data_IF_831163481786
#
_entry.id   IF_831163481786
#
_cell.length_a   1.000
_cell.length_b   1.000
_cell.length_c   1.000
_cell.angle_alpha   90.00
_cell.angle_beta   90.00
_cell.angle_gamma   90.00
#
_symmetry.space_group_name_H-M   'P 1'
#
loop_
_entity.id
_entity.type
_entity.pdbx_description
1 polymer ?
#
# COMPACT_ATOMS: atom_id res chain seq x y z
N UNK A 1 -40.05 -16.75 8.47
CA UNK A 1 -40.08 -18.35 7.74
C UNK A 1 -39.09 -18.38 7.07
N UNK A 2 -38.35 -19.58 7.15
CA UNK A 2 -36.73 -19.89 7.02
C UNK A 2 -36.81 -19.99 5.56
N UNK A 3 -35.16 -19.52 5.23
CA UNK A 3 -34.48 -20.21 4.31
C UNK A 3 -33.88 -21.57 4.00
N UNK A 4 -34.77 -22.60 4.34
CA UNK A 4 -34.41 -24.19 4.78
C UNK A 4 -34.59 -25.09 3.68
N UNK A 5 -35.84 -24.87 2.70
CA UNK A 5 -36.18 -26.07 1.73
C UNK A 5 -35.59 -25.88 0.41
N UNK A 6 -34.93 -25.60 -0.26
CA UNK A 6 -34.08 -25.28 -1.65
C UNK A 6 -33.35 -26.60 -1.63
N UNK A 7 -32.51 -27.54 -0.63
CA UNK A 7 -31.33 -28.29 -1.25
C UNK A 7 -31.49 -29.68 -0.94
N UNK A 8 -33.13 -29.53 -0.56
CA UNK A 8 -33.51 -31.47 -0.60
C UNK A 8 -34.21 -31.89 -1.60
N UNK A 9 -33.93 -31.67 -2.91
CA UNK A 9 -34.47 -32.40 -4.07
C UNK A 9 -33.67 -32.61 -5.05
N UNK A 10 -32.72 -33.84 -5.21
CA UNK A 10 -32.32 -34.33 -6.08
C UNK A 10 -31.05 -35.07 -5.87
N UNK A 11 -32.01 -36.51 -5.58
CA UNK A 11 -31.12 -38.03 -5.51
C UNK A 11 -32.49 -38.57 -5.81
N UNK A 12 -32.41 -39.03 -6.79
CA UNK A 12 -33.03 -40.36 -7.16
C UNK A 12 -33.05 -41.01 -8.49
N UNK A 13 -32.63 -41.87 -9.09
CA UNK A 13 -32.33 -42.58 -9.62
C UNK A 13 -32.20 -42.62 -11.17
N UNK A 14 -31.25 -42.77 -12.22
CA UNK A 14 -31.50 -43.85 -12.98
C UNK A 14 -30.30 -44.74 -13.27
N UNK A 15 -30.36 -45.92 -12.98
CA UNK A 15 -29.95 -46.97 -13.24
C UNK A 15 -30.25 -47.87 -14.88
N UNK A 16 -29.49 -47.98 -15.52
CA UNK A 16 -29.52 -48.74 -17.01
C UNK A 16 -28.25 -49.03 -17.30
N UNK A 17 -28.03 -50.12 -17.25
CA UNK A 17 -26.97 -51.07 -17.95
C UNK A 17 -27.02 -51.17 -18.67
N UNK A 18 -25.84 -50.41 -19.91
CA UNK A 18 -25.83 -51.71 -21.14
C UNK A 18 -24.28 -51.99 -21.91
N UNK A 19 -24.34 -53.16 -21.14
CA UNK A 19 -23.04 -53.87 -22.07
C UNK A 19 -22.94 -54.22 -23.44
N UNK A 20 -21.86 -52.95 -23.99
CA UNK A 20 -21.14 -53.47 -25.24
C UNK A 20 -20.00 -53.47 -24.95
N UNK A 21 -19.36 -54.59 -25.20
CA UNK A 21 -17.91 -54.66 -25.68
C UNK A 21 -17.61 -54.06 -26.54
N UNK A 22 -16.63 -53.35 -26.58
CA UNK A 22 -15.42 -52.83 -27.70
C UNK A 22 -13.92 -52.16 -27.00
N UNK A 23 -13.01 -53.20 -27.65
CA UNK A 23 -11.87 -53.10 -27.11
C UNK A 23 -11.25 -52.09 -27.18
N UNK A 24 -11.09 -51.19 -26.11
CA UNK A 24 -10.35 -49.72 -26.54
C UNK A 24 -9.13 -49.94 -25.67
N UNK A 25 -7.90 -49.85 -26.72
CA UNK A 25 -6.50 -50.17 -26.19
C UNK A 25 -6.44 -48.79 -25.06
N UNK A 26 -6.31 -49.28 -23.51
CA UNK A 26 -5.94 -47.82 -23.01
C UNK A 26 -4.41 -47.66 -22.74
N UNK A 27 -4.73 -46.48 -23.43
CA UNK A 27 -3.54 -45.63 -23.39
C UNK A 27 -3.34 -44.98 -22.02
N UNK A 28 -2.54 -45.53 -21.19
CA UNK A 28 -2.45 -44.83 -19.94
C UNK A 28 -1.76 -43.73 -20.21
N UNK A 29 -2.08 -42.66 -20.19
CA UNK A 29 -2.25 -41.09 -19.70
C UNK A 29 -1.36 -41.13 -18.08
N UNK A 30 0.53 -41.72 -18.54
CA UNK A 30 1.36 -41.01 -17.12
C UNK A 30 1.00 -39.57 -16.73
N UNK A 31 -0.47 -39.42 -15.98
CA UNK A 31 0.23 -38.44 -15.11
C UNK A 31 1.17 -38.27 -14.88
N UNK A 32 1.94 -37.41 -15.05
CA UNK A 32 3.44 -36.97 -14.74
C UNK A 32 2.56 -36.58 -13.30
N UNK A 33 3.08 -37.32 -11.70
CA UNK A 33 3.05 -37.23 -10.45
C UNK A 33 4.29 -36.29 -10.19
N UNK A 34 3.91 -35.20 -10.81
CA UNK A 34 5.27 -33.55 -10.67
C UNK A 34 4.18 -33.06 -9.07
N UNK A 35 5.19 -33.34 -8.47
CA UNK A 35 4.98 -32.56 -6.86
C UNK A 35 4.39 -31.33 -7.11
N UNK A 36 3.71 -29.96 -6.91
CA UNK A 36 3.13 -29.02 -7.27
C UNK A 36 4.32 -28.13 -6.66
N UNK A 37 4.88 -27.01 -7.41
CA UNK A 37 6.15 -26.48 -7.13
C UNK A 37 6.00 -25.62 -6.18
N UNK A 38 7.11 -25.31 -5.37
CA UNK A 38 7.09 -25.05 -3.58
C UNK A 38 7.80 -24.38 -3.68
N UNK A 39 7.66 -22.97 -2.78
CA UNK A 39 8.65 -22.06 -2.90
C UNK A 39 9.79 -22.36 -1.61
N UNK A 40 11.14 -22.36 -1.86
CA UNK A 40 12.06 -22.76 -1.25
C UNK A 40 12.76 -22.32 -0.52
N UNK A 41 12.88 -21.81 0.58
CA UNK A 41 13.79 -20.57 0.99
C UNK A 41 15.08 -20.80 1.67
N UNK A 42 15.72 -20.28 1.70
CA UNK A 42 17.73 -20.17 1.89
C UNK A 42 17.42 -20.57 3.96
N UNK A 43 18.35 -21.22 4.13
CA UNK A 43 18.51 -21.31 5.38
C UNK A 43 19.77 -20.71 6.12
N UNK A 44 19.31 -19.59 6.82
CA UNK A 44 20.75 -18.93 7.56
C UNK A 44 21.58 -19.50 8.31
N UNK A 45 23.01 -18.89 7.84
CA UNK A 45 23.83 -19.86 8.53
C UNK A 45 23.88 -20.15 10.23
N UNK A 46 24.21 -21.07 11.18
CA UNK A 46 24.09 -21.21 12.27
C UNK A 46 25.44 -20.08 12.87
N UNK A 47 26.28 -19.89 12.32
CA UNK A 47 27.29 -18.54 12.69
C UNK A 47 26.36 -16.97 12.88
N UNK A 48 25.52 -17.17 12.17
CA UNK A 48 24.82 -15.81 12.18
C UNK A 48 23.41 -15.85 13.79
N UNK A 49 24.37 -15.33 14.65
CA UNK A 49 23.20 -14.99 15.67
C UNK A 49 22.19 -13.84 15.70
N UNK A 50 22.88 -12.84 15.54
CA UNK A 50 22.79 -11.24 15.81
C UNK A 50 20.89 -11.15 14.92
N UNK A 51 19.71 -11.10 15.66
CA UNK A 51 18.36 -11.12 14.95
C UNK A 51 18.24 -10.35 13.71
N UNK A 52 18.86 -8.77 13.62
CA UNK A 52 19.13 -7.81 12.38
C UNK A 52 19.71 -8.73 11.40
N UNK A 53 21.57 -9.28 11.50
CA UNK A 53 22.24 -9.75 10.35
C UNK A 53 21.54 -10.81 9.82
N UNK A 54 20.38 -11.77 10.87
CA UNK A 54 19.88 -13.09 10.40
C UNK A 54 18.92 -12.34 9.32
N UNK A 55 18.23 -11.31 9.41
CA UNK A 55 17.18 -10.54 8.44
C UNK A 55 17.34 -10.32 7.43
N UNK A 56 18.85 -9.33 7.29
CA UNK A 56 19.74 -8.58 6.30
C UNK A 56 19.92 -10.26 5.52
N UNK A 57 20.51 -11.03 6.46
CA UNK A 57 20.83 -12.62 5.18
C UNK A 57 19.82 -13.10 4.42
N UNK A 58 18.93 -12.84 5.37
CA UNK A 58 17.43 -13.78 4.74
C UNK A 58 17.01 -12.84 3.32
N UNK A 59 16.82 -11.53 3.55
CA UNK A 59 16.59 -10.69 2.21
C UNK A 59 17.17 -10.46 1.40
N UNK A 60 18.37 -10.57 1.61
CA UNK A 60 19.48 -10.58 0.50
C UNK A 60 19.66 -11.64 -0.22
N UNK A 61 19.29 -13.08 -0.19
CA UNK A 61 19.06 -14.54 -0.15
C UNK A 61 17.99 -14.78 -0.64
N UNK A 62 16.88 -13.94 0.10
CA UNK A 62 15.10 -14.94 -0.46
C UNK A 62 15.15 -15.49 -1.55
N UNK A 63 15.76 -14.86 -2.77
CA UNK A 63 15.10 -15.36 -4.56
C UNK A 63 16.33 -15.73 -4.87
N UNK A 64 17.62 -16.60 -3.98
CA UNK A 64 18.53 -17.40 -4.46
C UNK A 64 18.28 -18.88 -4.92
N UNK A 65 17.05 -19.47 -4.46
CA UNK A 65 16.80 -20.73 -5.41
C UNK A 65 15.70 -20.51 -6.00
N UNK A 66 14.86 -19.55 -6.25
CA UNK A 66 13.64 -19.37 -7.54
C UNK A 66 14.42 -19.07 -8.45
N UNK A 67 13.54 -19.83 -9.36
CA UNK A 67 13.91 -19.93 -10.88
C UNK A 67 12.98 -18.75 -11.48
N UNK A 68 13.79 -17.76 -11.92
CA UNK A 68 12.72 -16.91 -13.25
C UNK A 68 13.24 -16.71 -13.95
N UNK A 69 13.38 -18.43 -14.75
CA UNK A 69 13.21 -18.21 -16.35
C UNK A 69 11.56 -19.33 -16.28
N UNK A 70 11.54 -20.20 -15.11
CA UNK A 70 10.24 -20.82 -14.87
C UNK A 70 8.95 -20.01 -15.09
N UNK A 71 8.48 -19.85 -16.41
CA UNK A 71 7.23 -19.07 -16.61
C UNK A 71 6.06 -19.78 -15.84
N UNK A 72 6.17 -20.96 -15.71
CA UNK A 72 4.99 -21.61 -14.86
C UNK A 72 4.75 -21.11 -13.51
N UNK A 73 6.05 -20.48 -12.79
CA UNK A 73 5.36 -19.71 -11.41
C UNK A 73 4.45 -18.45 -11.52
N UNK A 74 3.92 -18.30 -12.89
CA UNK A 74 2.87 -16.85 -13.00
C UNK A 74 1.85 -17.31 -12.82
N UNK A 75 1.59 -19.17 -13.25
CA UNK A 75 0.04 -19.64 -13.00
C UNK A 75 0.22 -19.89 -11.93
N UNK A 76 0.87 -20.62 -10.54
CA UNK A 76 0.99 -20.68 -9.41
C UNK A 76 0.91 -19.11 -8.32
N UNK A 77 -0.10 -18.48 -8.30
CA UNK A 77 0.08 -17.84 -7.42
C UNK A 77 0.15 -17.77 -5.82
N UNK A 78 -0.31 -19.06 -5.32
CA UNK A 78 -0.21 -19.35 -4.28
C UNK A 78 0.83 -19.78 -3.88
N UNK A 79 1.78 -19.91 -4.69
CA UNK A 79 3.49 -20.04 -4.36
C UNK A 79 4.19 -18.61 -4.40
N UNK A 80 3.63 -17.92 -5.79
CA UNK A 80 4.87 -16.54 -6.07
C UNK A 80 3.95 -15.20 -5.21
N UNK A 81 2.60 -15.24 -5.21
CA UNK A 81 2.12 -13.74 -4.40
C UNK A 81 2.76 -14.51 -2.65
N UNK A 82 2.64 -15.94 -2.03
CA UNK A 82 2.71 -15.77 -0.75
C UNK A 82 4.06 -15.81 -0.74
N UNK A 83 4.97 -16.21 -1.32
CA UNK A 83 6.19 -16.10 -1.28
C UNK A 83 6.98 -14.17 -1.56
N UNK A 84 6.68 -13.37 -2.66
CA UNK A 84 6.63 -11.97 -2.34
C UNK A 84 5.98 -11.38 -1.07
N UNK A 85 4.78 -11.79 -0.56
CA UNK A 85 3.92 -11.69 0.75
C UNK A 85 5.16 -11.52 2.45
N UNK A 86 5.50 -13.00 2.27
CA UNK A 86 6.59 -13.06 3.23
C UNK A 86 7.81 -12.43 3.29
N UNK A 87 8.13 -11.96 1.53
CA UNK A 87 9.54 -10.84 1.34
C UNK A 87 9.51 -9.94 2.25
N UNK A 88 8.06 -9.25 1.28
CA UNK A 88 7.38 -7.39 1.98
C UNK A 88 7.77 -7.74 3.30
N UNK A 89 7.25 -8.61 4.13
CA UNK A 89 6.94 -8.89 5.61
C UNK A 89 8.17 -8.78 6.11
N UNK A 90 9.50 -9.19 5.56
CA UNK A 90 10.86 -9.60 6.14
C UNK A 90 11.25 -8.21 5.94
N UNK A 91 10.79 -7.00 4.95
CA UNK A 91 11.24 -5.84 5.03
C UNK A 91 11.38 -4.81 6.08
N UNK A 92 10.44 -5.20 6.72
CA UNK A 92 10.03 -4.45 8.30
C UNK A 92 11.33 -4.65 9.13
N UNK A 93 12.08 -5.68 9.09
CA UNK A 93 12.78 -6.32 9.90
C UNK A 93 14.66 -5.69 9.99
N UNK A 94 14.78 -5.08 8.41
CA UNK A 94 16.22 -4.84 7.75
C UNK A 94 16.30 -3.42 7.67
N UNK A 95 17.48 -2.53 7.44
CA UNK A 95 17.92 -1.49 6.93
C UNK A 95 17.30 -1.05 5.69
N UNK A 96 16.63 0.35 5.47
CA UNK A 96 16.24 0.75 3.94
C UNK A 96 17.01 0.49 3.25
N UNK A 97 18.88 0.40 3.52
CA UNK A 97 19.66 0.39 2.47
C UNK A 97 19.49 -1.31 2.05
N UNK A 98 19.51 -2.08 2.95
CA UNK A 98 19.28 -3.70 2.53
C UNK A 98 17.84 -3.42 2.19
N UNK A 99 17.11 -3.39 2.31
CA UNK A 99 15.86 -3.34 1.92
C UNK A 99 15.94 -2.62 0.02
N UNK A 100 16.41 -1.74 -0.42
CA UNK A 100 16.15 -0.95 -1.29
C UNK A 100 17.25 -2.08 -2.52
N UNK A 101 18.51 -2.28 -2.08
CA UNK A 101 19.37 -3.02 -2.50
C UNK A 101 18.70 -4.67 -3.05
N UNK A 102 18.42 -5.35 -1.87
CA UNK A 102 17.54 -6.61 -2.00
C UNK A 102 16.52 -6.30 -3.27
N UNK A 103 15.72 -5.04 -2.91
CA UNK A 103 14.32 -5.37 -3.96
C UNK A 103 14.63 -5.10 -5.47
N UNK A 104 16.24 -4.44 -5.52
CA UNK A 104 16.43 -4.03 -6.99
C UNK A 104 17.30 -5.48 -7.75
N UNK A 105 18.00 -6.14 -6.98
CA UNK A 105 18.42 -7.39 -6.81
C UNK A 105 17.57 -8.76 -7.69
N UNK A 106 16.37 -8.35 -6.73
CA UNK A 106 15.19 -9.28 -7.06
C UNK A 106 14.62 -9.05 -8.97
N UNK A 107 14.21 -7.46 -8.48
CA UNK A 107 13.99 -6.80 -10.08
C UNK A 107 15.03 -7.46 -10.92
N UNK A 108 16.12 -7.39 -10.60
CA UNK A 108 17.31 -7.93 -12.12
C UNK A 108 17.00 -9.51 -11.97
N UNK A 109 16.80 -10.22 -11.49
CA UNK A 109 16.71 -11.25 -11.30
C UNK A 109 15.47 -11.28 -12.41
N UNK A 110 14.55 -10.96 -12.60
CA UNK A 110 13.31 -11.14 -12.92
C UNK A 110 13.06 -10.89 -14.48
N UNK A 111 14.03 -10.14 -15.04
CA UNK A 111 14.81 -9.66 -16.36
C UNK A 111 15.23 -10.89 -17.32
N UNK A 112 15.62 -11.64 -16.89
CA UNK A 112 15.86 -13.01 -17.60
C UNK A 112 14.52 -13.82 -18.22
N UNK A 113 13.30 -13.15 -17.89
CA UNK A 113 12.25 -13.66 -18.57
C UNK A 113 11.09 -12.27 -18.78
N UNK A 114 11.14 -11.95 -19.89
CA UNK A 114 9.65 -10.90 -20.05
C UNK A 114 8.93 -10.82 -19.56
N UNK A 115 7.92 -12.02 -19.36
CA UNK A 115 6.65 -12.52 -18.97
C UNK A 115 6.99 -12.50 -17.10
N UNK A 116 8.33 -13.08 -17.11
CA UNK A 116 8.30 -13.01 -15.24
C UNK A 116 8.77 -11.43 -14.82
N UNK A 117 9.18 -10.73 -15.76
CA UNK A 117 9.72 -9.59 -15.33
C UNK A 117 8.14 -8.66 -14.96
N UNK A 118 7.43 -8.77 -16.48
CA UNK A 118 6.05 -7.81 -16.42
C UNK A 118 5.19 -8.32 -15.07
N UNK A 119 5.61 -9.49 -14.73
CA UNK A 119 4.70 -10.59 -13.98
C UNK A 119 4.67 -9.97 -12.28
N UNK A 120 6.22 -9.74 -11.70
CA UNK A 120 6.78 -9.51 -10.77
C UNK A 120 6.45 -7.70 -10.44
N UNK A 121 6.83 -7.08 -11.59
CA UNK A 121 6.27 -5.43 -11.94
C UNK A 121 4.95 -5.20 -11.32
N UNK A 122 3.84 -6.03 -11.88
CA UNK A 122 2.74 -6.24 -11.42
C UNK A 122 2.01 -6.29 -9.89
N UNK A 123 2.77 -7.28 -9.48
CA UNK A 123 2.73 -7.94 -8.23
C UNK A 123 3.27 -6.59 -7.33
N UNK A 124 4.18 -6.04 -7.86
CA UNK A 124 4.87 -5.46 -6.73
C UNK A 124 4.18 -3.96 -6.70
N UNK A 125 3.73 -3.52 -7.78
CA UNK A 125 2.38 -2.26 -7.78
C UNK A 125 1.71 -2.88 -6.95
N UNK A 126 0.49 -4.25 -7.54
CA UNK A 126 -0.68 -4.46 -6.65
C UNK A 126 -0.17 -4.96 -4.79
N UNK A 127 1.09 -4.82 -4.56
CA UNK A 127 1.04 -4.92 -3.05
C UNK A 127 1.66 -3.88 -2.45
N UNK A 128 2.01 -3.04 -3.29
CA UNK A 128 3.13 -2.15 -2.53
C UNK A 128 2.56 -0.67 -2.57
N UNK A 129 1.61 -0.35 -3.67
CA UNK A 129 1.14 0.87 -4.43
C UNK A 129 -0.37 0.84 -3.88
N UNK A 130 -1.26 -0.35 -4.24
CA UNK A 130 -2.67 -0.01 -4.06
C UNK A 130 -3.08 0.30 -2.53
N UNK A 131 -3.60 1.28 -2.54
CA UNK A 131 -4.28 1.91 -1.82
C UNK A 131 -5.06 1.53 -0.46
N UNK A 132 -5.80 0.45 -0.88
CA UNK A 132 -6.08 -0.84 -0.19
C UNK A 132 -5.72 -2.21 0.40
N UNK A 133 -4.30 -2.68 -0.09
CA UNK A 133 -3.44 -3.19 0.01
C UNK A 133 -2.84 -3.60 1.39
N UNK A 134 -3.00 -4.49 2.47
CA UNK A 134 -2.66 -4.24 3.44
C UNK A 134 -1.09 -4.76 3.57
N UNK A 135 -0.27 -4.92 2.75
CA UNK A 135 1.05 -4.78 2.59
C UNK A 135 1.73 -3.50 1.53
N UNK A 136 1.17 -2.69 1.66
CA UNK A 136 1.44 -0.99 0.70
C UNK A 136 2.48 -0.42 2.01
N UNK A 137 3.65 -0.20 1.34
CA UNK A 137 4.74 0.13 1.35
C UNK A 137 5.17 0.93 0.41
N UNK A 138 5.39 2.47 0.47
CA UNK A 138 6.18 3.43 -0.49
C UNK A 138 7.38 3.33 -0.27
N UNK A 139 8.33 3.37 0.70
CA UNK A 139 9.66 3.10 0.52
C UNK A 139 9.96 2.28 -0.48
N UNK A 140 9.93 0.93 -0.03
CA UNK A 140 10.09 -0.75 -0.72
C UNK A 140 9.29 -0.06 -2.48
N UNK A 141 8.08 0.48 -2.51
CA UNK A 141 7.92 0.81 -3.98
C UNK A 141 8.80 1.66 -4.71
N UNK A 142 9.29 2.63 -3.46
CA UNK A 142 10.76 3.98 -5.23
C UNK A 142 11.75 2.68 -5.13
N UNK A 143 12.09 1.98 -4.51
CA UNK A 143 13.14 1.06 -4.96
C UNK A 143 12.94 0.34 -6.49
N UNK A 144 11.76 -0.68 -6.27
CA UNK A 144 11.40 -0.92 -7.48
C UNK A 144 11.08 0.27 -8.65
N UNK A 145 10.39 1.53 -8.35
CA UNK A 145 10.01 2.11 -9.48
C UNK A 145 11.78 3.08 -9.99
N UNK A 146 12.59 3.27 -9.04
CA UNK A 146 13.91 3.41 -9.25
C UNK A 146 15.06 2.27 -10.28
N UNK A 147 14.28 1.02 -9.92
CA UNK A 147 14.78 0.04 -10.73
C UNK A 147 14.47 -0.03 -12.28
N UNK A 148 13.10 0.43 -12.51
CA UNK A 148 12.14 0.39 -13.43
C UNK A 148 12.44 1.38 -14.14
N UNK A 149 13.07 2.84 -13.97
CA UNK A 149 13.45 4.09 -14.64
C UNK A 149 14.45 3.70 -14.81
N UNK A 150 15.84 2.72 -14.79
CA UNK A 150 16.96 2.71 -14.78
C UNK A 150 16.96 1.30 -15.99
N UNK A 151 15.98 0.66 -16.02
CA UNK A 151 16.09 -0.59 -16.20
C UNK A 151 16.62 -0.58 -18.42
N UNK A 152 17.22 -1.31 -18.86
CA UNK A 152 16.86 -1.37 -20.28
C UNK A 152 16.56 -2.33 -20.79
N UNK A 153 15.55 -2.76 -19.98
CA UNK A 153 14.27 -3.65 -20.55
C UNK A 153 12.82 -3.43 -20.90
N UNK A 154 13.25 -1.89 -20.45
CA UNK A 154 12.03 -1.12 -20.99
C UNK A 154 12.14 -0.18 -21.84
N UNK A 155 11.38 0.13 -22.54
CA UNK A 155 11.61 1.62 -23.44
C UNK A 155 11.42 2.63 -23.08
N UNK A 156 11.26 3.78 -23.65
CA UNK A 156 11.34 5.18 -23.09
C UNK A 156 9.70 5.19 -23.02
N UNK A 157 9.04 4.54 -23.84
CA UNK A 157 7.11 4.99 -24.21
C UNK A 157 6.99 3.70 -22.31
N UNK A 158 7.34 2.84 -21.79
CA UNK A 158 7.02 1.77 -20.81
C UNK A 158 7.93 2.68 -19.54
N UNK A 159 8.70 3.49 -19.39
CA UNK A 159 9.35 4.45 -18.11
C UNK A 159 8.61 5.77 -17.67
N UNK A 160 8.06 6.21 -18.51
CA UNK A 160 6.94 7.24 -18.62
C UNK A 160 6.06 7.07 -16.96
N UNK A 161 5.42 5.68 -16.94
CA UNK A 161 4.63 5.92 -15.70
C UNK A 161 5.49 5.54 -14.57
N UNK A 162 6.38 4.54 -14.48
CA UNK A 162 7.37 4.39 -13.39
C UNK A 162 8.07 5.78 -13.00
N UNK A 163 8.46 6.37 -14.29
CA UNK A 163 9.16 7.66 -14.00
C UNK A 163 7.95 8.48 -12.96
N UNK A 164 6.90 9.05 -13.35
CA UNK A 164 6.04 9.68 -12.88
C UNK A 164 5.07 9.22 -11.74
N UNK A 165 5.51 8.28 -11.54
CA UNK A 165 4.89 7.59 -10.00
C UNK A 165 6.66 7.98 -8.87
N UNK A 166 7.42 7.84 -9.33
CA UNK A 166 8.60 7.67 -8.31
C UNK A 166 8.82 9.35 -7.87
N UNK A 167 8.43 10.76 -8.66
CA UNK A 167 8.44 11.05 -8.43
C UNK A 167 7.22 11.98 -7.62
N UNK A 168 6.34 11.08 -7.71
CA UNK A 168 4.89 11.60 -6.51
C UNK A 168 5.41 10.68 -4.77
N UNK A 169 6.47 9.53 -5.59
CA UNK A 169 6.33 9.11 -4.39
C UNK A 169 7.52 9.70 -3.80
N UNK A 170 8.43 10.53 -4.27
CA UNK A 170 9.10 11.08 -3.45
C UNK A 170 8.65 12.68 -3.03
N UNK A 171 7.61 13.43 -3.50
CA UNK A 171 7.07 14.62 -3.45
C UNK A 171 6.87 13.81 -1.22
N UNK A 172 6.86 15.00 -1.06
CA UNK A 172 6.44 15.06 0.47
C UNK A 172 7.02 13.28 1.56
N UNK A 173 8.22 12.56 1.16
CA UNK A 173 8.83 11.69 1.44
C UNK A 173 9.09 11.63 2.88
N UNK A 174 8.70 10.75 3.71
CA UNK A 174 9.07 10.59 5.51
C UNK A 174 10.17 11.10 5.30
N UNK A 175 10.55 11.74 6.74
CA UNK A 175 11.80 12.59 7.00
C UNK A 175 12.37 13.69 5.93
N UNK A 176 11.21 14.40 4.97
CA UNK A 176 11.55 15.49 4.71
C UNK A 176 10.48 16.45 5.04
N UNK A 177 11.23 17.62 4.89
CA UNK A 177 10.08 18.91 4.84
C UNK A 177 8.50 19.19 3.79
N UNK A 178 7.42 18.60 4.57
CA UNK A 178 5.84 18.83 4.14
C UNK A 178 5.84 20.11 2.94
N UNK A 179 5.92 19.95 1.60
CA UNK A 179 5.36 20.80 0.70
C UNK A 179 4.29 21.81 1.27
N UNK A 180 4.59 23.32 1.32
CA UNK A 180 3.84 24.13 2.01
C UNK A 180 2.69 24.67 0.73
N UNK A 181 1.08 24.85 1.40
CA UNK A 181 0.42 25.38 0.34
C UNK A 181 -0.72 26.14 1.61
N UNK A 182 -1.80 26.98 0.21
CA UNK A 182 -2.35 27.73 1.10
C UNK A 182 -3.54 27.37 1.15
N UNK A 183 -4.10 27.24 2.25
CA UNK A 183 -5.99 26.99 2.31
C UNK A 183 -6.87 27.73 2.42
N UNK A 184 -8.40 27.92 2.59
CA UNK A 184 -9.00 28.75 2.30
C UNK A 184 -10.15 27.93 3.18
N UNK A 185 -10.43 28.94 4.42
CA UNK A 185 -11.14 28.73 5.30
C UNK A 185 -12.90 29.08 4.94
N UNK A 186 -14.04 28.78 5.87
CA UNK A 186 -15.39 29.18 5.40
C UNK A 186 -15.87 30.57 5.02
N UNK A 187 -15.18 31.06 5.86
CA UNK A 187 -15.45 32.33 6.21
C UNK A 187 -14.65 33.46 4.49
N UNK A 188 -13.72 32.69 3.82
CA UNK A 188 -12.67 32.84 3.08
C UNK A 188 -11.54 33.57 3.60
N UNK A 189 -11.38 33.25 4.97
CA UNK A 189 -9.91 33.88 5.71
C UNK A 189 -8.74 32.65 4.95
N UNK A 190 -7.42 33.17 4.42
CA UNK A 190 -6.51 32.24 3.79
C UNK A 190 -5.66 31.82 5.12
N UNK A 191 -4.71 30.55 4.89
CA UNK A 191 -3.98 30.12 5.53
C UNK A 191 -2.78 29.47 5.11
N UNK A 192 -1.65 29.21 5.15
CA UNK A 192 -0.54 28.68 4.93
C UNK A 192 0.06 27.44 5.64
N UNK A 193 0.03 26.86 5.51
CA UNK A 193 0.40 25.01 5.94
C UNK A 193 1.21 25.59 7.34
N UNK A 194 2.67 26.45 6.40
CA UNK A 194 3.80 26.49 8.01
C UNK A 194 3.41 27.24 8.86
N UNK A 195 2.25 28.67 8.49
CA UNK A 195 2.10 29.54 9.97
C UNK A 195 1.32 28.22 10.81
N UNK A 196 0.78 27.25 10.66
CA UNK A 196 0.21 26.66 11.82
C UNK A 196 1.01 26.36 12.99
N UNK A 197 1.01 26.88 14.29
CA UNK A 197 1.99 26.18 15.50
C UNK A 197 0.91 25.43 15.99
N UNK A 198 2.06 24.23 16.48
CA UNK A 198 1.62 22.97 16.57
C UNK A 198 3.15 22.07 16.56
N UNK A 199 2.74 21.43 18.28
CA UNK A 199 4.13 20.13 18.11
C UNK A 199 4.34 19.19 16.67
N UNK A 200 2.67 18.77 16.64
CA UNK A 200 2.09 17.96 15.76
C UNK A 200 1.29 18.44 15.18
N UNK A 201 1.17 18.37 13.72
CA UNK A 201 -0.34 18.59 12.62
C UNK A 201 -0.21 17.27 11.79
N UNK A 202 -1.62 17.14 11.50
CA UNK A 202 -2.24 16.37 11.59
C UNK A 202 -2.94 16.54 10.36
N UNK A 203 -2.55 16.04 8.82
CA UNK A 203 -3.28 16.60 7.84
C UNK A 203 -4.39 15.47 6.94
N UNK A 204 -5.36 15.74 6.84
CA UNK A 204 -6.09 15.09 6.65
C UNK A 204 -7.13 15.73 5.12
N UNK A 205 -6.93 14.86 3.76
CA UNK A 205 -7.38 15.33 2.80
C UNK A 205 -8.60 14.25 2.86
N UNK A 206 -10.05 15.18 2.95
CA UNK A 206 -11.23 14.19 3.05
C UNK A 206 -12.03 14.60 1.39
N UNK A 207 -12.79 14.16 1.00
CA UNK A 207 -14.12 14.15 0.36
C UNK A 207 -15.32 14.04 1.35
N UNK A 208 -16.63 15.32 1.24
CA UNK A 208 -17.69 15.08 1.72
C UNK A 208 -18.52 13.66 2.01
N UNK A 209 -18.69 13.60 0.57
CA UNK A 209 -19.12 12.08 0.41
C UNK A 209 -18.56 10.84 0.66
N UNK A 210 -17.15 10.86 0.95
CA UNK A 210 -16.35 9.68 1.01
C UNK A 210 -17.30 9.03 2.42
N UNK A 211 -17.44 7.52 2.57
CA UNK A 211 -18.02 7.18 3.72
C UNK A 211 -16.71 6.84 4.54
N UNK A 212 -15.94 6.46 3.52
CA UNK A 212 -14.29 6.08 4.48
C UNK A 212 -13.81 7.31 5.16
N UNK A 213 -13.89 8.30 4.66
CA UNK A 213 -13.36 10.00 5.44
C UNK A 213 -14.58 10.51 6.52
N UNK A 214 -15.87 10.07 6.58
CA UNK A 214 -16.89 10.29 7.95
C UNK A 214 -16.51 8.97 8.93
N UNK A 215 -16.04 7.85 8.54
CA UNK A 215 -15.39 6.96 9.60
C UNK A 215 -14.01 7.11 10.02
N UNK A 216 -13.18 7.53 9.52
CA UNK A 216 -11.96 8.37 9.92
C UNK A 216 -12.24 9.62 10.78
N UNK A 217 -12.75 10.52 10.39
CA UNK A 217 -13.51 11.49 11.38
C UNK A 217 -13.77 10.76 12.46
N UNK A 218 -15.01 10.63 12.49
CA UNK A 218 -15.40 9.66 14.07
C UNK A 218 -14.96 8.89 14.96
N UNK A 219 -13.66 8.24 14.22
CA UNK A 219 -12.74 7.97 14.65
C UNK A 219 -11.56 8.75 15.76
N UNK A 220 -11.04 10.07 15.14
CA UNK A 220 -10.74 11.07 15.13
C UNK A 220 -11.24 11.36 16.67
N UNK A 221 -12.59 11.89 16.43
CA UNK A 221 -12.90 12.52 17.10
C UNK A 221 -13.21 11.28 18.58
N UNK A 222 -13.59 10.14 18.75
CA UNK A 222 -13.58 9.30 19.65
C UNK A 222 -12.42 8.83 20.51
N UNK A 223 -11.11 9.59 19.44
CA UNK A 223 -9.68 8.88 20.22
C UNK A 223 -9.52 10.06 21.58
N UNK A 224 -9.18 9.46 22.46
CA UNK A 224 -8.60 9.67 23.81
C UNK A 224 -7.55 10.82 23.77
N UNK A 225 -6.57 9.71 23.07
CA UNK A 225 -5.09 10.20 22.25
C UNK A 225 -5.18 11.39 21.63
N UNK A 226 -6.05 11.63 20.59
CA UNK A 226 -6.13 12.74 20.18
C UNK A 226 -6.36 13.86 20.56
N UNK A 227 -7.93 14.01 21.08
CA UNK A 227 -8.45 14.95 22.26
C UNK A 227 -7.75 15.65 23.15
N UNK A 228 -6.95 14.72 23.91
CA UNK A 228 -5.54 15.06 24.94
C UNK A 228 -4.41 15.77 23.90
N UNK A 229 -4.12 15.68 23.09
CA UNK A 229 -2.99 16.49 22.38
C UNK A 229 -3.98 17.65 21.95
N UNK A 230 -4.91 17.60 20.99
CA UNK A 230 -5.50 18.92 21.19
C UNK A 230 -6.46 19.64 21.76
N UNK A 231 -6.68 19.59 23.03
CA UNK A 231 -6.90 20.01 24.22
C UNK A 231 -5.57 20.74 24.42
N UNK A 232 -4.32 19.89 25.02
CA UNK A 232 -3.06 20.68 25.26
C UNK A 232 -2.32 21.42 24.07
N UNK A 233 -2.79 21.75 22.74
CA UNK A 233 -2.16 22.68 21.89
C UNK A 233 -0.91 21.67 21.34
N UNK A 234 -0.87 20.43 21.53
CA UNK A 234 0.47 19.83 21.18
C UNK A 234 0.27 19.28 19.57
N UNK A 235 -1.43 19.14 19.37
CA UNK A 235 -1.68 18.45 17.76
C UNK A 235 -2.80 19.06 17.57
N UNK A 236 -2.54 20.29 16.25
CA UNK A 236 -4.02 20.69 15.25
C UNK A 236 -4.19 19.72 14.53
N UNK A 237 -5.35 19.37 13.37
CA UNK A 237 -5.49 18.53 12.67
C UNK A 237 -6.09 19.90 11.60
N UNK A 238 -5.55 20.11 10.37
CA UNK A 238 -6.02 20.41 8.94
C UNK A 238 -6.57 19.50 8.52
N UNK A 239 -7.82 19.66 8.14
CA UNK A 239 -8.56 18.93 7.04
C UNK A 239 -8.82 20.21 6.13
N UNK A 240 -8.43 19.30 4.93
CA UNK A 240 -8.13 19.85 3.77
C UNK A 240 -9.35 18.95 2.61
N UNK A 241 -10.38 20.14 2.04
CA UNK A 241 -11.55 19.54 0.64
C UNK A 241 -10.70 20.13 -0.43
N UNK A 242 -9.61 19.00 -1.44
CA UNK A 242 -8.86 19.24 -2.56
C UNK A 242 -9.57 19.54 -4.04
N UNK A 243 -11.00 19.76 -3.69
CA UNK A 243 -11.35 19.56 -5.05
C UNK A 243 -12.22 20.28 -5.12
N UNK A 244 -13.20 20.33 -6.61
CA UNK A 244 -13.42 21.69 -6.84
C UNK A 244 -15.02 22.53 -6.48
N UNK A 245 -16.21 20.71 -6.09
CA UNK A 245 -17.49 21.19 -5.78
C UNK A 245 -17.75 21.60 -4.00
N UNK A 246 -17.20 23.26 -4.77
CA UNK A 246 -17.76 23.97 -3.02
C UNK A 246 -18.87 23.95 -2.34
N UNK A 247 -20.52 23.71 -3.30
CA UNK A 247 -21.20 22.99 -2.63
C UNK A 247 -21.33 22.46 -1.40
N UNK A 248 -21.51 21.01 -2.14
CA UNK A 248 -21.02 19.99 -1.57
C UNK A 248 -19.93 20.44 -0.22
N UNK A 249 -18.95 20.98 0.13
CA UNK A 249 -17.65 21.06 0.89
C UNK A 249 -18.77 21.95 2.08
N UNK A 250 -19.47 23.17 1.57
CA UNK A 250 -19.84 24.26 2.50
C UNK A 250 -21.11 23.44 3.21
N UNK A 251 -21.54 22.43 2.66
CA UNK A 251 -22.80 21.85 3.39
C UNK A 251 -22.19 21.11 4.56
N UNK A 252 -21.30 20.28 3.73
CA UNK A 252 -20.46 19.22 5.33
C UNK A 252 -19.98 19.95 5.84
N UNK A 253 -18.92 21.27 5.49
CA UNK A 253 -18.10 21.71 6.99
C UNK A 253 -18.97 21.95 8.12
N UNK A 254 -20.22 22.33 7.95
CA UNK A 254 -21.07 22.86 9.23
C UNK A 254 -20.75 21.25 10.27
N UNK A 255 -20.98 20.05 9.72
CA UNK A 255 -21.02 19.04 10.72
C UNK A 255 -19.74 18.17 11.25
N UNK A 256 -18.31 19.26 10.89
CA UNK A 256 -16.91 18.96 10.88
C UNK A 256 -16.86 18.90 12.40
N UNK A 257 -15.75 18.53 13.19
CA UNK A 257 -15.61 19.10 14.34
C UNK A 257 -14.79 20.59 14.53
N UNK A 258 -15.20 21.07 15.18
CA UNK A 258 -15.23 23.06 15.50
C UNK A 258 -13.83 23.42 15.61
N UNK A 259 -13.01 22.70 16.15
CA UNK A 259 -11.79 22.96 16.85
C UNK A 259 -10.80 22.48 15.70
N UNK A 260 -11.03 21.70 14.48
CA UNK A 260 -10.68 21.47 13.71
C UNK A 260 -10.10 22.89 12.85
N UNK A 261 -9.00 22.68 11.78
CA UNK A 261 -8.91 23.76 10.84
C UNK A 261 -9.31 23.05 9.39
N UNK A 262 -11.43 23.79 9.40
CA UNK A 262 -11.52 22.84 8.19
C UNK A 262 -11.57 23.76 7.01
N UNK A 263 -11.19 23.41 6.09
CA UNK A 263 -10.69 24.21 4.91
C UNK A 263 -10.90 23.54 3.43
N UNK A 264 -10.77 23.67 2.57
CA UNK A 264 -10.93 23.79 0.73
C UNK A 264 -9.60 24.23 0.48
N UNK A 265 -8.86 24.05 -1.06
CA UNK A 265 -7.94 24.20 -1.92
C UNK A 265 -8.87 24.88 -2.65
N UNK A 266 -8.73 26.22 -2.40
CA UNK A 266 -9.45 27.27 -3.71
C UNK A 266 -8.95 26.98 -4.96
N UNK A 267 -7.75 27.04 -4.80
CA UNK A 267 -6.99 26.80 -6.33
C UNK A 267 -7.19 25.78 -6.97
N UNK A 268 -7.12 24.71 -5.97
CA UNK A 268 -7.12 23.38 -6.69
C UNK A 268 -5.65 22.67 -6.89
N UNK A 269 -4.71 23.50 -6.53
CA UNK A 269 -3.61 23.14 -6.72
C UNK A 269 -2.64 21.72 -5.97
N UNK A 270 -3.86 21.32 -5.17
CA UNK A 270 -2.87 19.65 -4.51
C UNK A 270 -3.61 19.09 -5.46
N UNK A 271 -4.42 18.89 -6.11
CA UNK A 271 -4.55 18.20 -7.18
C UNK A 271 -3.77 18.62 -8.56
N UNK A 272 -4.16 19.57 -9.36
CA UNK A 272 -3.67 19.74 -10.43
C UNK A 272 -1.93 19.83 -10.65
N UNK A 273 -1.20 20.15 -9.53
CA UNK A 273 0.06 19.96 -9.06
C UNK A 273 0.54 19.31 -8.75
N UNK A 274 -0.47 18.11 -8.67
CA UNK A 274 0.01 17.04 -7.64
C UNK A 274 1.15 17.15 -6.28
N UNK A 275 0.89 18.60 -5.58
CA UNK A 275 1.38 19.23 -4.54
C UNK A 275 1.48 17.63 -3.37
N UNK A 276 0.64 16.77 -2.90
CA UNK A 276 0.73 15.80 -2.16
C UNK A 276 0.14 14.74 -3.32
N UNK A 277 0.65 13.31 -3.07
CA UNK A 277 0.21 12.19 -3.45
C UNK A 277 -1.07 11.86 -3.03
N UNK A 278 -2.13 11.92 -3.40
CA UNK A 278 -3.86 12.10 -3.34
C UNK A 278 -4.41 11.07 -3.90
N UNK A 279 -3.36 10.02 -4.34
CA UNK A 279 -3.80 8.70 -5.21
C UNK A 279 -5.46 8.06 -5.13
N UNK A 280 -5.69 8.42 -3.32
CA UNK A 280 -7.03 7.45 -2.85
C UNK A 280 -7.28 9.07 -1.37
N UNK A 281 -8.66 8.86 -1.58
CA UNK A 281 -9.43 9.41 -0.01
C UNK A 281 -9.66 8.71 0.53
N UNK A 282 -9.38 8.46 2.39
CA UNK A 282 -8.89 9.82 2.68
C UNK A 282 -7.23 9.89 2.69
N UNK A 283 -6.64 10.30 2.83
CA UNK A 283 -4.99 10.85 2.87
C UNK A 283 -5.17 11.53 4.30
N UNK A 284 -4.10 10.71 4.74
CA UNK A 284 -3.24 11.30 6.27
C UNK A 284 -1.98 10.99 6.29
N UNK A 285 -1.42 12.94 6.97
CA UNK A 285 -0.01 13.28 6.97
C UNK A 285 0.38 13.07 8.46
N UNK A 286 1.20 13.06 9.01
CA UNK A 286 1.57 13.74 10.69
C UNK A 286 2.98 13.92 10.04
N UNK A 287 2.79 15.47 10.61
CA UNK A 287 3.97 16.39 10.65
C UNK A 287 4.46 16.60 11.62
N UNK A 288 5.66 17.54 12.20
CA UNK A 288 6.30 17.36 13.05
C UNK A 288 6.21 19.06 13.36
N UNK A 289 6.71 20.33 14.19
CA UNK A 289 6.52 21.16 14.35
C UNK A 289 7.16 22.01 13.38
N UNK A 290 8.50 21.27 12.40
CA UNK A 290 8.92 21.98 11.79
C UNK A 290 8.54 21.41 10.02
N UNK A 291 7.56 20.87 10.19
CA UNK A 291 6.49 20.85 9.26
C UNK A 291 7.32 19.27 8.64
N UNK A 292 8.27 18.65 8.94
CA UNK A 292 9.05 17.37 8.63
C UNK A 292 7.69 16.34 8.38
N UNK A 293 7.88 15.47 7.46
CA UNK A 293 6.72 14.11 7.40
C UNK A 293 7.28 13.03 8.40
N UNK A 294 6.32 13.08 9.53
CA UNK A 294 6.79 11.54 10.21
C UNK A 294 5.73 10.59 9.65
N UNK A 295 4.74 10.23 9.37
CA UNK A 295 3.86 9.57 8.87
C UNK A 295 2.99 9.73 7.28
N UNK A 296 3.12 9.34 6.63
CA UNK A 296 2.75 9.67 5.13
C UNK A 296 1.60 8.58 4.43
N UNK A 297 0.63 9.09 4.17
CA UNK A 297 -0.43 8.00 3.22
C UNK A 297 -0.55 7.42 4.60
N UNK A 298 -1.10 7.56 6.17
CA UNK A 298 -0.68 6.61 7.21
C UNK A 298 -2.41 6.19 7.88
N UNK A 299 -2.43 4.92 7.86
CA UNK A 299 -3.67 5.00 8.46
C UNK A 299 -3.96 5.47 10.34
N UNK A 300 -5.33 5.73 10.57
CA UNK A 300 -5.42 6.34 11.90
C UNK A 300 -4.74 5.54 12.67
N UNK A 301 -5.02 4.29 13.00
CA UNK A 301 -4.02 3.48 13.51
C UNK A 301 -2.34 3.34 14.23
N UNK A 302 -2.11 3.97 12.61
CA UNK A 302 -0.14 4.33 12.96
C UNK A 302 0.01 5.83 13.26
N UNK A 303 -1.22 6.61 12.99
CA UNK A 303 -0.91 7.66 13.75
C UNK A 303 -1.29 8.11 15.11
N UNK A 304 -1.90 7.27 15.57
CA UNK A 304 -2.53 6.84 17.36
C UNK A 304 -1.09 5.83 17.76
N UNK A 305 -0.78 4.87 16.89
CA UNK A 305 0.12 4.44 17.61
C UNK A 305 1.94 5.30 17.80
N UNK A 306 2.06 6.03 16.19
CA UNK A 306 3.15 6.91 16.59
C UNK A 306 3.09 7.82 17.81
N UNK A 307 2.05 8.90 18.33
CA UNK A 307 1.59 9.64 18.74
C UNK A 307 1.77 8.91 20.70
N UNK A 308 1.21 7.92 20.50
CA UNK A 308 1.30 7.31 21.98
C UNK A 308 2.81 6.91 22.08
N UNK A 309 3.63 6.53 21.30
CA UNK A 309 4.90 6.78 21.42
C UNK A 309 5.68 7.39 22.21
N UNK A 310 5.49 8.69 21.91
CA UNK A 310 6.20 10.44 22.29
C UNK A 310 5.15 10.46 23.51
N UNK A 311 4.20 10.07 24.16
CA UNK A 311 4.07 10.47 26.03
C UNK A 311 4.64 9.95 26.67
N UNK A 312 5.41 8.95 26.38
CA UNK A 312 6.92 8.50 27.34
C UNK A 312 7.91 9.14 27.26
#
# INVERSE_FOLDING_TARGET
RGLGDVYKRQVLLLTLTVNACSGQRNQKTEESNVAPPTFEMVSVPTLITDPVERAEYLVKHYWDKFDFKDTTYIHEPQVTEQALSNYIDLMNYVSPAAMSSSVKAMMKQTEQDSAMFQYFSEMMEKYLYDPNSPLRNEEMYIAVLEYLTESSSLSDVEKIRPAHLLELALKNRIGTPATDFTYTLANGQTGKLYNIKADYLLLFFYNPDCHACQEITRQMESSFLINEFSKSNKLKILAVYPDEDLDAWKEHVSVMPKDWINSYDKSVSLKNDEIYDLKAIPTLYLLNKEKKVLLKDATFQQIENYLSQTTN
#
